data_IF_927019777466
#
_entry.id   IF_927019777466
#
_cell.length_a   1.000
_cell.length_b   1.000
_cell.length_c   1.000
_cell.angle_alpha   90.00
_cell.angle_beta   90.00
_cell.angle_gamma   90.00
#
_symmetry.space_group_name_H-M   'P 1'
#
loop_
_entity.id
_entity.type
_entity.pdbx_description
1 polymer ?
#
# COMPACT_ATOMS: atom_id res chain seq x y z
N UNK A 1 12.69 3.13 2.12
CA UNK A 1 13.98 3.56 2.06
C UNK A 1 14.25 5.09 2.17
N UNK A 2 13.21 6.25 2.02
CA UNK A 2 13.27 7.04 1.61
C UNK A 2 13.43 7.64 0.37
N UNK A 3 12.99 6.74 -0.45
CA UNK A 3 13.18 7.51 -2.26
C UNK A 3 11.50 8.63 -1.52
N UNK A 4 11.79 9.71 -2.56
CA UNK A 4 10.10 10.27 -2.59
C UNK A 4 9.46 11.10 -1.38
N UNK A 5 11.05 11.62 -1.05
CA UNK A 5 10.95 12.41 0.32
C UNK A 5 10.49 13.84 0.03
N UNK A 6 10.77 14.14 -1.41
CA UNK A 6 9.92 15.36 -1.88
C UNK A 6 8.63 15.82 -2.14
N UNK A 7 7.98 14.01 -1.83
CA UNK A 7 6.41 13.91 -1.96
C UNK A 7 5.87 13.53 -0.67
N UNK A 8 6.77 13.77 0.57
CA UNK A 8 6.29 12.92 1.75
C UNK A 8 6.42 11.92 2.01
N UNK A 9 6.58 10.89 0.89
CA UNK A 9 6.39 9.47 0.67
C UNK A 9 7.27 8.86 1.37
N UNK A 10 8.23 9.16 1.97
CA UNK A 10 9.29 9.06 2.95
C UNK A 10 9.12 8.80 4.39
N UNK A 11 8.28 8.82 4.36
CA UNK A 11 7.31 8.83 5.94
C UNK A 11 8.30 10.50 6.71
N UNK A 12 7.86 11.48 5.79
CA UNK A 12 8.56 12.82 6.23
C UNK A 12 7.44 13.82 6.17
N UNK A 13 7.66 14.89 7.14
CA UNK A 13 6.63 15.98 6.34
C UNK A 13 6.94 16.39 5.28
N UNK A 14 5.55 17.08 4.38
CA UNK A 14 5.87 17.01 2.83
C UNK A 14 6.09 18.43 2.79
N UNK A 15 7.72 18.66 1.89
CA UNK A 15 7.81 19.90 2.00
C UNK A 15 6.71 21.16 1.33
N UNK A 16 7.18 21.89 1.75
CA UNK A 16 5.83 23.44 0.82
C UNK A 16 6.31 23.48 -0.73
N UNK A 17 4.86 24.19 -1.37
CA UNK A 17 5.58 24.37 -2.53
C UNK A 17 6.51 25.48 -2.53
N UNK A 18 6.83 26.15 -1.66
CA UNK A 18 8.43 26.95 -2.17
C UNK A 18 9.34 26.36 -2.04
N UNK A 19 9.92 24.66 -1.46
CA UNK A 19 10.55 24.17 -1.72
C UNK A 19 10.60 23.00 -2.64
N UNK A 20 9.86 23.00 -3.14
CA UNK A 20 9.64 21.02 -3.99
C UNK A 20 9.02 21.94 -5.65
N UNK A 21 8.50 23.18 -5.67
CA UNK A 21 7.69 23.33 -6.68
C UNK A 21 6.51 22.71 -6.66
N UNK A 22 5.40 23.95 -7.75
CA UNK A 22 3.55 23.46 -7.57
C UNK A 22 3.35 21.79 -8.30
N UNK A 23 4.11 21.67 -9.03
CA UNK A 23 3.85 20.23 -9.63
C UNK A 23 4.00 19.16 -8.45
N UNK A 24 5.04 19.05 -7.54
CA UNK A 24 5.20 17.87 -6.40
C UNK A 24 4.39 18.57 -5.36
N UNK A 25 4.19 19.48 -4.90
CA UNK A 25 3.31 19.95 -3.75
C UNK A 25 2.20 19.66 -4.24
N UNK A 26 1.72 19.33 -5.51
CA UNK A 26 0.22 19.15 -5.86
C UNK A 26 -0.22 17.66 -5.56
N UNK A 27 1.21 16.46 -6.33
CA UNK A 27 0.89 14.90 -6.12
C UNK A 27 0.39 14.79 -4.69
N UNK A 28 -0.60 13.85 -4.68
CA UNK A 28 -1.43 13.15 -3.69
C UNK A 28 -0.28 12.66 -2.62
N UNK A 29 -1.21 12.08 -1.25
CA UNK A 29 -0.15 10.98 -0.22
C UNK A 29 0.26 10.13 -0.63
N UNK A 30 0.63 9.13 -0.45
CA UNK A 30 1.28 7.98 -0.70
C UNK A 30 0.04 7.04 -0.24
N UNK A 31 -0.74 7.65 0.66
CA UNK A 31 -1.84 6.36 0.86
C UNK A 31 -2.84 6.60 0.09
N UNK A 32 -3.37 8.26 -0.18
CA UNK A 32 -4.21 8.32 -1.45
C UNK A 32 -3.50 7.46 -2.64
N UNK A 33 -2.54 7.27 -3.04
CA UNK A 33 -1.96 6.80 -4.26
C UNK A 33 -2.24 4.95 -3.90
N UNK A 34 -1.86 4.79 -3.21
CA UNK A 34 -2.23 3.39 -2.52
C UNK A 34 -3.63 2.98 -2.54
N UNK A 35 -4.22 3.83 -2.33
CA UNK A 35 -6.25 3.77 -1.98
C UNK A 35 -6.72 4.04 -3.77
N UNK A 36 -6.03 4.70 -4.04
CA UNK A 36 -6.37 4.82 -5.25
C UNK A 36 -6.07 3.88 -6.77
N UNK A 37 -4.59 2.74 -5.91
CA UNK A 37 -4.32 1.90 -6.80
C UNK A 37 -5.10 0.53 -6.92
N UNK A 38 -6.09 0.57 -5.48
CA UNK A 38 -6.55 -0.76 -4.73
C UNK A 38 -8.21 -0.34 -5.56
N UNK A 39 -8.78 0.86 -5.39
CA UNK A 39 -9.88 1.26 -6.50
C UNK A 39 -9.96 0.49 -7.79
N UNK A 40 -8.07 0.96 -8.54
CA UNK A 40 -8.55 1.12 -9.73
C UNK A 40 -8.64 -0.41 -10.11
N UNK A 41 -7.69 -1.55 -9.24
CA UNK A 41 -8.32 -2.75 -9.26
C UNK A 41 -9.30 -3.60 -9.24
N UNK A 42 -10.03 -3.22 -8.19
CA UNK A 42 -11.16 -3.27 -7.84
C UNK A 42 -12.03 -3.11 -9.02
N UNK A 43 -12.32 -1.66 -8.85
CA UNK A 43 -13.01 -0.96 -9.96
C UNK A 43 -12.70 -1.86 -12.08
N UNK A 44 -11.85 -2.61 -11.90
CA UNK A 44 -11.62 -2.89 -13.38
C UNK A 44 -11.93 -4.40 -13.08
N UNK A 45 -11.65 -5.31 -12.02
CA UNK A 45 -11.83 -6.81 -11.89
C UNK A 45 -13.13 -7.24 -12.00
N UNK A 46 -13.79 -6.40 -11.57
CA UNK A 46 -15.76 -6.20 -10.93
C UNK A 46 -16.31 -7.20 -12.18
N UNK A 47 -15.75 -6.47 -13.61
CA UNK A 47 -16.08 -6.33 -14.54
C UNK A 47 -15.49 -7.74 -15.89
N UNK A 48 -14.42 -8.04 -14.94
CA UNK A 48 -13.33 -9.60 -15.93
C UNK A 48 -13.29 -10.61 -15.29
N UNK A 49 -13.96 -10.53 -13.83
CA UNK A 49 -13.72 -12.20 -13.05
C UNK A 49 -14.72 -12.52 -13.99
N UNK A 50 -15.26 -13.20 -14.76
CA UNK A 50 -15.79 -14.20 -15.32
C UNK A 50 -15.63 -14.01 -16.86
N UNK A 51 -14.73 -13.58 -17.44
CA UNK A 51 -13.84 -13.49 -18.63
C UNK A 51 -13.07 -15.28 -18.89
N UNK A 52 -12.86 -15.88 -17.76
CA UNK A 52 -12.19 -17.69 -17.85
C UNK A 52 -13.70 -17.93 -18.02
N UNK A 53 -14.39 -18.38 -17.52
CA UNK A 53 -15.77 -18.89 -17.91
C UNK A 53 -16.77 -18.09 -18.88
N UNK A 54 -16.68 -17.37 -19.61
CA UNK A 54 -17.37 -16.45 -21.26
C UNK A 54 -18.46 -17.88 -21.19
N UNK A 55 -19.82 -17.44 -20.99
CA UNK A 55 -21.06 -18.17 -21.69
C UNK A 55 -21.68 -19.44 -20.39
N UNK A 56 -20.58 -19.71 -19.93
CA UNK A 56 -20.78 -21.06 -18.68
C UNK A 56 -21.71 -20.35 -17.35
N UNK A 57 -22.02 -21.38 -16.68
CA UNK A 57 -22.80 -20.31 -15.60
C UNK A 57 -21.58 -20.01 -14.74
N UNK A 58 -22.25 -19.42 -13.73
CA UNK A 58 -21.94 -18.68 -12.57
C UNK A 58 -21.33 -19.05 -11.74
N UNK A 59 -20.45 -19.73 -11.01
CA UNK A 59 -19.78 -20.49 -10.05
C UNK A 59 -19.94 -19.70 -8.55
N UNK A 60 -19.90 -20.64 -7.01
CA UNK A 60 -19.52 -20.02 -5.97
C UNK A 60 -18.45 -19.39 -6.13
N UNK A 61 -17.16 -19.86 -6.68
CA UNK A 61 -16.03 -19.45 -6.56
C UNK A 61 -16.08 -18.16 -7.69
N UNK A 62 -16.18 -17.72 -8.78
CA UNK A 62 -16.39 -16.63 -9.74
C UNK A 62 -17.37 -15.46 -8.17
N UNK A 63 -18.36 -15.40 -7.73
CA UNK A 63 -19.01 -14.59 -6.97
C UNK A 63 -18.55 -14.85 -5.59
N UNK A 64 -17.38 -15.28 -5.24
CA UNK A 64 -16.34 -14.99 -4.14
C UNK A 64 -15.58 -14.07 -4.42
N UNK A 65 -14.76 -14.49 -5.88
CA UNK A 65 -14.08 -13.23 -6.06
C UNK A 65 -14.45 -12.30 -7.18
N UNK A 66 -15.81 -11.81 -7.07
CA UNK A 66 -16.27 -10.64 -7.52
C UNK A 66 -16.67 -9.57 -5.89
N UNK A 67 -17.15 -10.78 -4.89
CA UNK A 67 -17.13 -10.04 -3.72
C UNK A 67 -16.04 -9.24 -3.54
N UNK A 68 -14.60 -10.03 -4.05
CA UNK A 68 -13.50 -9.49 -3.04
C UNK A 68 -13.28 -8.00 -3.68
N UNK A 69 -13.42 -8.05 -5.39
CA UNK A 69 -13.60 -7.42 -6.45
C UNK A 69 -13.98 -5.58 -5.89
N UNK A 70 -14.97 -6.15 -5.41
CA UNK A 70 -16.01 -5.04 -5.02
C UNK A 70 -15.54 -4.66 -3.40
N UNK A 71 -15.62 -4.87 -2.29
CA UNK A 71 -14.28 -4.60 -1.46
C UNK A 71 -13.30 -3.48 -1.84
N UNK A 72 -12.29 -4.60 -2.73
CA UNK A 72 -10.97 -3.30 -3.74
C UNK A 72 -11.60 -1.81 -4.00
N UNK A 73 -12.88 -2.02 -4.54
CA UNK A 73 -13.63 -0.93 -4.91
C UNK A 73 -13.69 -0.24 -3.96
N UNK A 74 -14.74 -0.20 -3.55
CA UNK A 74 -15.16 0.45 -2.17
C UNK A 74 -13.93 0.65 -0.97
N UNK A 75 -13.31 -0.30 -0.10
CA UNK A 75 -12.26 0.39 0.37
C UNK A 75 -11.31 1.02 -0.15
N UNK A 76 -11.09 1.38 -1.49
CA UNK A 76 -10.05 2.27 -2.41
C UNK A 76 -11.13 3.32 -2.19
N UNK A 77 -12.06 3.52 -2.88
CA UNK A 77 -12.69 4.73 -2.45
C UNK A 77 -13.07 5.39 -1.56
N UNK A 78 -13.16 4.42 -0.33
CA UNK A 78 -13.39 5.36 0.99
C UNK A 78 -11.68 5.46 1.43
N UNK A 79 -10.81 4.89 0.90
CA UNK A 79 -9.37 5.18 1.45
C UNK A 79 -8.80 6.56 0.78
N UNK A 80 -9.58 7.00 -0.38
CA UNK A 80 -9.31 8.26 -1.40
C UNK A 80 -10.19 9.43 -0.73
N UNK A 81 -11.74 8.95 -0.27
CA UNK A 81 -12.24 10.07 0.27
C UNK A 81 -11.89 10.36 1.82
N UNK A 82 -10.95 9.36 2.52
CA UNK A 82 -10.53 9.80 3.78
C UNK A 82 -9.16 10.61 3.57
N UNK A 83 -8.22 10.32 2.22
CA UNK A 83 -7.51 11.47 2.28
C UNK A 83 -7.51 12.89 1.09
N UNK A 84 -8.72 13.12 1.10
CA UNK A 84 -9.12 14.18 0.74
C UNK A 84 -9.36 15.24 1.41
N UNK A 85 -8.59 16.09 0.98
CA UNK A 85 -8.93 18.05 2.15
C UNK A 85 -9.98 18.13 1.76
N UNK A 86 -10.67 18.09 0.79
CA UNK A 86 -11.88 18.80 0.92
C UNK A 86 -12.95 18.02 1.56
N UNK A 87 -12.82 16.27 2.37
CA UNK A 87 -14.20 16.33 2.27
C UNK A 87 -13.74 16.33 4.01
N UNK A 88 -12.28 16.49 4.24
CA UNK A 88 -12.29 16.96 5.95
C UNK A 88 -12.48 18.92 6.25
N UNK A 89 -12.41 18.86 5.28
CA UNK A 89 -13.05 20.50 5.38
C UNK A 89 -14.68 20.72 5.56
N UNK A 90 -14.99 20.12 4.84
CA UNK A 90 -16.89 19.94 5.22
C UNK A 90 -17.23 19.41 6.29
N UNK A 91 -16.53 17.92 6.87
CA UNK A 91 -16.46 17.59 8.00
C UNK A 91 -16.75 18.07 9.12
N UNK A 92 -15.70 19.35 8.68
CA UNK A 92 -15.15 19.96 10.12
C UNK A 92 -15.65 21.28 9.93
N UNK A 93 -16.90 21.74 8.73
CA UNK A 93 -17.13 22.91 8.61
C UNK A 93 -18.66 22.12 9.18
N UNK A 94 -19.11 21.20 9.89
CA UNK A 94 -20.28 20.77 10.61
C UNK A 94 -19.71 20.84 11.75
N UNK A 95 -19.08 21.13 12.21
CA UNK A 95 -18.45 21.07 13.92
C UNK A 95 -17.84 22.54 13.90
N UNK A 96 -18.32 22.95 13.12
CA UNK A 96 -17.26 24.74 13.38
C UNK A 96 -19.17 25.28 13.28
N UNK A 97 -19.58 24.92 12.80
CA UNK A 97 -21.56 25.67 12.51
C UNK A 97 -22.09 25.28 13.84
N UNK A 98 -21.59 24.75 14.72
CA UNK A 98 -22.23 24.52 16.11
C UNK A 98 -21.27 25.56 17.30
N UNK A 99 -20.45 26.13 16.32
CA UNK A 99 -19.93 26.95 17.47
C UNK A 99 -20.59 28.31 17.72
N UNK A 100 -20.64 29.06 19.22
CA UNK A 100 -21.42 29.98 19.59
C UNK A 100 -20.54 31.14 19.62
N UNK A 101 -20.36 32.43 18.80
CA UNK A 101 -19.70 33.29 19.01
C UNK A 101 -18.64 33.72 20.34
N UNK A 102 -18.32 33.03 21.44
CA UNK A 102 -17.46 33.47 22.48
C UNK A 102 -16.92 32.51 23.28
N UNK A 103 -15.59 32.12 22.68
CA UNK A 103 -14.90 31.57 23.53
C UNK A 103 -13.61 31.53 22.74
N UNK A 104 -12.68 32.17 22.66
CA UNK A 104 -11.58 32.22 21.72
C UNK A 104 -10.41 31.71 22.66
N UNK A 105 -10.58 30.22 22.41
CA UNK A 105 -8.86 29.46 23.49
C UNK A 105 -8.30 28.75 21.81
N UNK A 106 -7.73 30.25 21.10
CA UNK A 106 -7.18 29.98 19.93
C UNK A 106 -6.38 28.40 19.84
N UNK A 107 -5.78 28.53 20.72
CA UNK A 107 -4.85 26.86 20.95
C UNK A 107 -5.64 25.57 20.88
N UNK A 108 -6.78 25.57 21.26
CA UNK A 108 -7.68 24.43 21.29
C UNK A 108 -8.40 23.93 19.57
N UNK A 109 -8.32 25.21 18.91
CA UNK A 109 -8.63 24.66 17.37
C UNK A 109 -7.57 24.55 16.37
N UNK A 110 -6.30 24.72 17.11
CA UNK A 110 -5.33 23.93 15.71
C UNK A 110 -5.35 22.78 15.64
N UNK A 111 -5.21 22.61 14.17
CA UNK A 111 -5.16 21.05 13.86
C UNK A 111 -4.37 19.85 14.74
N UNK A 112 -4.34 18.77 15.10
CA UNK A 112 -3.66 18.25 15.51
C UNK A 112 -2.21 17.82 14.73
N UNK A 113 -1.05 17.90 15.83
CA UNK A 113 0.27 17.29 15.01
C UNK A 113 0.32 16.13 14.05
N UNK A 114 -0.13 15.10 14.39
CA UNK A 114 -0.48 13.99 13.71
C UNK A 114 -1.09 14.55 12.74
N UNK A 115 -1.78 15.07 12.02
CA UNK A 115 -2.27 15.85 10.63
C UNK A 115 -1.64 15.82 9.64
N UNK A 116 -0.30 16.22 9.87
CA UNK A 116 0.88 16.60 9.17
C UNK A 116 2.03 15.38 8.67
N UNK A 117 0.91 14.31 8.90
CA UNK A 117 1.49 13.08 7.99
C UNK A 117 0.28 12.20 7.92
N UNK A 118 -0.35 11.77 6.76
CA UNK A 118 -1.44 10.77 6.53
C UNK A 118 -1.20 9.60 7.14
N UNK A 119 -2.07 8.93 7.81
CA UNK A 119 -1.84 7.45 8.63
C UNK A 119 -3.37 6.87 8.11
N UNK A 120 -3.81 6.51 6.56
CA UNK A 120 -4.36 5.84 6.22
C UNK A 120 -4.55 4.90 6.65
N UNK A 121 -5.17 3.82 7.77
CA UNK A 121 -5.53 2.53 7.81
C UNK A 121 -6.24 1.73 6.08
N UNK A 122 -7.11 2.39 5.66
CA UNK A 122 -7.38 1.56 4.47
C UNK A 122 -6.73 0.55 3.74
N UNK A 123 -5.48 1.13 3.22
CA UNK A 123 -5.06 0.62 2.00
C UNK A 123 -4.46 -0.74 2.73
N UNK A 124 -3.84 -1.04 4.41
CA UNK A 124 -3.61 -1.99 4.86
C UNK A 124 -4.38 -2.61 5.54
N UNK A 125 -5.43 -2.00 5.58
CA UNK A 125 -6.95 -2.53 6.16
C UNK A 125 -7.26 -3.77 4.72
N UNK A 126 -7.45 -3.55 3.68
CA UNK A 126 -7.78 -4.39 2.46
C UNK A 126 -7.38 -5.27 2.23
N UNK A 127 -5.97 -5.17 2.13
CA UNK A 127 -5.02 -5.89 1.91
C UNK A 127 -4.46 -6.95 2.97
N UNK A 128 -4.84 -6.36 4.22
CA UNK A 128 -5.10 -7.58 5.13
C UNK A 128 -6.22 -8.35 5.28
N UNK A 129 -7.27 -7.97 4.46
CA UNK A 129 -8.87 -8.65 4.57
C UNK A 129 -8.31 -9.63 3.49
N UNK A 130 -7.93 -9.23 2.33
CA UNK A 130 -8.01 -10.48 1.32
C UNK A 130 -6.54 -11.27 1.74
N UNK A 131 -5.30 -10.98 2.89
CA UNK A 131 -4.28 -12.07 3.02
C UNK A 131 -5.23 -13.08 3.71
N UNK A 132 -5.92 -12.34 4.73
CA UNK A 132 -6.85 -13.45 5.74
C UNK A 132 -7.68 -14.46 4.76
N UNK A 133 -8.43 -13.77 3.60
CA UNK A 133 -9.52 -14.77 3.28
C UNK A 133 -8.75 -15.51 1.97
N UNK A 134 -7.76 -15.00 1.52
CA UNK A 134 -6.89 -16.42 0.76
C UNK A 134 -5.92 -17.14 1.24
N UNK A 135 -5.37 -16.81 2.75
CA UNK A 135 -4.91 -18.19 3.54
C UNK A 135 -5.90 -19.45 3.68
N UNK A 136 -6.95 -19.14 3.55
CA UNK A 136 -7.76 -20.21 4.17
C UNK A 136 -8.78 -20.70 2.66
N UNK A 137 -8.57 -19.67 1.70
CA UNK A 137 -9.27 -20.49 0.27
C UNK A 137 -8.61 -21.84 -0.28
N UNK A 138 -9.35 -22.85 -0.59
CA UNK A 138 -9.43 -24.18 -1.01
C UNK A 138 -9.35 -23.81 -2.58
N UNK A 139 -8.14 -24.10 -2.80
CA UNK A 139 -7.78 -24.47 -4.55
C UNK A 139 -8.02 -26.11 -5.37
N UNK A 140 -7.93 -26.06 -6.68
CA UNK A 140 -8.15 -27.09 -6.94
C UNK A 140 -7.21 -28.08 -6.82
N UNK A 141 -5.51 -28.12 -6.53
CA UNK A 141 -5.08 -28.96 -5.96
C UNK A 141 -3.97 -28.40 -4.29
N UNK A 142 -3.56 -29.12 -4.03
CA UNK A 142 -2.97 -29.02 -2.98
C UNK A 142 -1.79 -27.81 -3.07
N UNK A 143 -1.33 -27.94 -4.20
CA UNK A 143 0.09 -27.49 -4.15
C UNK A 143 -0.71 -25.76 -4.18
N UNK A 144 -1.66 -25.51 -5.34
CA UNK A 144 -2.50 -24.30 -5.37
C UNK A 144 -2.30 -23.96 -4.06
N UNK A 145 -3.34 -24.43 -3.39
CA UNK A 145 -3.72 -24.22 -1.89
C UNK A 145 -2.45 -23.50 -1.22
N UNK A 146 -1.68 -24.24 -0.84
CA UNK A 146 -0.35 -23.89 0.02
C UNK A 146 0.57 -22.68 -0.25
N UNK A 147 0.74 -22.58 -1.92
CA UNK A 147 0.83 -21.17 -2.71
C UNK A 147 0.31 -20.38 -1.75
N UNK A 148 -1.28 -20.44 -1.75
CA UNK A 148 -2.21 -19.48 -1.68
C UNK A 148 -2.29 -19.03 -0.03
N UNK A 149 -1.33 -20.22 0.63
CA UNK A 149 -1.78 -19.53 2.21
C UNK A 149 -0.38 -19.03 2.40
N UNK A 150 0.68 -18.79 1.37
CA UNK A 150 2.37 -18.67 1.21
C UNK A 150 2.03 -17.16 1.02
N UNK A 151 1.18 -16.55 -0.12
CA UNK A 151 1.02 -15.27 -0.23
C UNK A 151 -0.14 -14.61 0.46
N UNK A 152 -1.17 -15.28 0.92
CA UNK A 152 -1.87 -14.71 1.90
C UNK A 152 -1.16 -13.77 3.41
N UNK A 153 -0.31 -15.23 3.81
CA UNK A 153 0.09 -14.49 5.52
C UNK A 153 1.15 -13.68 4.37
N UNK A 154 1.93 -13.38 3.46
CA UNK A 154 2.87 -12.22 3.65
C UNK A 154 1.63 -11.20 3.54
N UNK A 155 0.88 -10.75 2.79
CA UNK A 155 -0.24 -9.77 2.66
C UNK A 155 -0.51 -9.32 4.56
N UNK A 156 -0.64 -9.85 4.98
CA UNK A 156 -1.27 -10.08 6.66
C UNK A 156 0.03 -9.58 7.25
N UNK A 157 1.47 -10.26 6.98
CA UNK A 157 2.67 -9.34 8.01
C UNK A 157 2.69 -8.11 7.09
N UNK A 158 2.40 -8.07 5.67
CA UNK A 158 2.38 -6.42 5.17
C UNK A 158 2.07 -5.59 6.34
N UNK A 159 0.40 -5.91 6.65
CA UNK A 159 -0.15 -5.17 7.22
C UNK A 159 -0.43 -4.66 8.15
N UNK A 160 0.05 -5.76 9.06
CA UNK A 160 0.96 -5.79 10.79
C UNK A 160 2.27 -4.79 10.82
N UNK A 161 3.43 -5.14 9.82
CA UNK A 161 4.28 -4.08 10.03
C UNK A 161 4.09 -2.42 9.73
N UNK A 162 2.50 -2.22 8.92
CA UNK A 162 2.16 -1.00 8.58
C UNK A 162 1.80 -0.96 9.42
N UNK A 163 1.07 -0.90 10.23
CA UNK A 163 0.25 -1.32 11.43
C UNK A 163 1.02 -0.14 12.39
N UNK A 164 2.18 -1.17 12.54
CA UNK A 164 3.41 -0.72 13.31
C UNK A 164 3.79 0.44 12.82
N UNK A 165 4.23 0.76 11.75
CA UNK A 165 4.95 1.83 11.35
C UNK A 165 3.90 3.16 11.79
N UNK A 166 2.16 2.86 11.33
CA UNK A 166 1.64 4.04 12.14
C UNK A 166 1.69 4.16 13.53
N UNK A 167 2.13 3.24 14.41
CA UNK A 167 1.98 3.40 15.94
C UNK A 167 2.80 4.48 16.24
N UNK A 168 4.32 4.07 15.44
CA UNK A 168 5.52 4.66 15.63
C UNK A 168 5.32 6.05 15.88
N UNK A 169 4.90 6.27 14.44
CA UNK A 169 5.04 7.87 14.03
C UNK A 169 3.65 8.09 14.76
N UNK A 170 2.65 7.57 15.06
CA UNK A 170 1.48 8.14 16.03
C UNK A 170 2.14 8.84 17.23
N UNK A 171 3.00 7.78 18.42
CA UNK A 171 4.01 7.98 19.05
C UNK A 171 4.51 9.36 18.97
N UNK A 172 5.47 9.26 18.09
CA UNK A 172 6.52 9.72 17.51
C UNK A 172 6.25 10.84 16.12
N UNK A 173 5.25 12.17 15.91
CA UNK A 173 5.50 12.61 14.67
C UNK A 173 6.74 12.87 14.24
N UNK A 174 7.24 12.52 12.94
CA UNK A 174 8.35 13.50 12.32
C UNK A 174 7.54 14.78 12.24
N UNK A 175 9.45 15.89 12.45
CA UNK A 175 9.04 17.12 12.29
C UNK A 175 10.18 17.65 11.44
N UNK A 176 10.69 16.50 10.59
CA UNK A 176 11.62 17.31 9.24
C UNK A 176 11.23 16.71 7.82
N UNK A 177 11.61 17.43 7.03
CA UNK A 177 11.42 17.35 5.70
C UNK A 177 12.07 16.28 5.31
N UNK A 178 13.30 15.35 5.77
CA UNK A 178 14.45 14.67 5.66
C UNK A 178 13.13 12.91 6.04
N UNK A 179 13.71 12.57 5.19
CA UNK A 179 13.02 10.61 5.42
C UNK A 179 13.54 10.18 6.95
N UNK A 180 12.31 9.70 7.58
CA UNK A 180 12.19 9.10 8.67
C UNK A 180 12.64 7.65 8.94
N UNK A 181 12.51 7.25 7.61
CA UNK A 181 13.03 5.59 7.56
C UNK A 181 12.79 4.85 8.64
N UNK A 182 11.10 4.63 9.57
CA UNK A 182 10.70 3.77 10.18
C UNK A 182 11.30 2.36 9.91
N UNK A 183 11.77 1.14 10.67
CA UNK A 183 12.24 0.06 10.46
C UNK A 183 11.34 -0.80 9.84
N UNK A 184 10.36 -0.74 10.28
CA UNK A 184 9.08 -1.73 9.89
C UNK A 184 8.60 -1.81 8.48
N UNK A 185 8.95 -0.45 7.94
CA UNK A 185 8.73 -0.45 6.70
C UNK A 185 9.46 -1.29 5.42
N UNK A 186 10.57 -1.14 5.86
CA UNK A 186 11.56 -2.68 5.20
C UNK A 186 10.60 -3.98 4.99
N UNK A 187 9.99 -3.98 6.15
CA UNK A 187 9.30 -5.70 6.05
C UNK A 187 8.36 -5.07 5.89
N UNK A 188 7.33 -4.63 6.15
CA UNK A 188 6.52 -3.50 4.85
C UNK A 188 6.48 -3.85 3.22
N UNK A 189 7.48 -3.16 2.69
CA UNK A 189 7.66 -3.43 1.20
C UNK A 189 8.21 -4.76 1.39
N UNK A 190 8.94 -5.59 2.06
CA UNK A 190 9.37 -7.12 1.90
C UNK A 190 8.22 -8.08 1.58
N UNK A 191 7.00 -7.78 2.37
CA UNK A 191 6.06 -8.73 2.59
C UNK A 191 5.23 -7.87 1.78
N UNK A 192 5.01 -7.22 0.62
CA UNK A 192 4.02 -6.54 0.11
C UNK A 192 4.53 -7.41 -1.35
N UNK A 193 5.96 -6.87 -1.76
CA UNK A 193 6.57 -7.87 -3.25
C UNK A 193 6.44 -8.71 -2.91
N UNK A 194 6.69 -9.52 -1.88
CA UNK A 194 6.77 -10.92 -1.36
C UNK A 194 5.25 -11.50 -1.62
N UNK A 195 4.54 -11.19 -1.58
CA UNK A 195 3.27 -11.81 -1.42
C UNK A 195 2.86 -11.47 -2.79
N UNK A 196 2.85 -9.83 -3.42
CA UNK A 196 2.37 -9.79 -4.58
C UNK A 196 3.20 -10.90 -5.80
N UNK A 197 4.40 -10.77 -6.13
CA UNK A 197 5.18 -11.71 -6.97
C UNK A 197 4.67 -13.46 -6.84
N UNK A 198 4.32 -13.98 -5.10
CA UNK A 198 3.67 -14.89 -4.85
C UNK A 198 2.39 -15.20 -5.73
N UNK A 199 1.53 -14.71 -5.55
CA UNK A 199 0.50 -14.15 -5.99
C UNK A 199 0.53 -14.34 -7.45
N UNK A 200 1.10 -13.30 -8.01
CA UNK A 200 1.49 -13.81 -9.74
C UNK A 200 1.63 -15.26 -10.39
N UNK A 201 2.64 -15.62 -9.29
CA UNK A 201 2.90 -16.82 -9.65
C UNK A 201 2.15 -18.02 -9.58
N UNK A 202 1.01 -17.96 -8.56
CA UNK A 202 -0.29 -18.73 -7.94
C UNK A 202 -1.43 -18.99 -8.93
N UNK A 203 -0.86 -18.40 -10.91
CA UNK A 203 -1.85 -18.64 -12.11
C UNK A 203 -2.06 -20.20 -11.99
N UNK A 204 -3.05 -20.60 -12.43
CA UNK A 204 -3.47 -21.64 -12.82
C UNK A 204 -2.21 -22.68 -14.02
N UNK A 205 -2.10 -22.38 -14.89
CA UNK A 205 -0.76 -22.81 -15.70
C UNK A 205 0.31 -22.73 -15.38
N UNK A 206 0.89 -21.91 -14.36
CA UNK A 206 2.11 -21.75 -13.47
C UNK A 206 2.05 -22.99 -12.52
N UNK A 207 1.19 -22.87 -11.52
CA UNK A 207 0.96 -23.95 -10.80
C UNK A 207 1.24 -25.82 -11.63
N UNK A 208 0.03 -25.76 -12.69
CA UNK A 208 0.02 -26.96 -13.75
C UNK A 208 1.59 -26.96 -13.69
N UNK A 209 2.27 -26.09 -14.53
CA UNK A 209 3.89 -26.32 -14.38
C UNK A 209 4.31 -27.08 -13.44
N UNK A 210 4.72 -26.37 -12.22
CA UNK A 210 5.00 -26.81 -11.23
C UNK A 210 4.43 -28.44 -10.54
N UNK A 211 3.45 -28.74 -11.19
CA UNK A 211 2.91 -30.05 -10.47
C UNK A 211 3.86 -31.20 -11.58
N UNK A 212 3.78 -30.73 -12.84
CA UNK A 212 4.36 -31.42 -14.31
C UNK A 212 5.93 -31.97 -13.58
N UNK A 213 6.78 -30.87 -13.31
CA UNK A 213 7.51 -30.74 -12.60
C UNK A 213 8.35 -31.24 -11.20
N UNK A 214 7.32 -31.59 -10.27
CA UNK A 214 7.26 -32.19 -9.05
C UNK A 214 8.16 -31.28 -7.76
N UNK A 215 7.46 -30.11 -7.93
CA UNK A 215 8.33 -28.69 -7.59
C UNK A 215 6.77 -28.51 -6.12
N UNK A 216 7.54 -28.44 -5.39
CA UNK A 216 6.24 -27.81 -4.59
C UNK A 216 6.70 -26.71 -3.95
N UNK A 217 5.48 -26.08 -3.04
CA UNK A 217 5.60 -24.78 -2.89
C UNK A 217 6.45 -24.20 -1.51
N UNK A 218 7.26 -24.95 -1.06
CA UNK A 218 8.19 -24.30 -0.62
C UNK A 218 9.44 -24.05 -1.64
N UNK A 219 9.99 -24.80 -2.69
CA UNK A 219 10.42 -24.35 -3.81
C UNK A 219 10.15 -22.73 -4.38
N UNK A 220 9.01 -22.39 -4.69
CA UNK A 220 8.30 -21.46 -4.98
C UNK A 220 8.69 -20.17 -4.21
N UNK A 221 8.41 -20.73 -2.73
CA UNK A 221 8.57 -19.33 -1.54
C UNK A 221 9.66 -19.30 -1.69
N UNK A 222 10.69 -20.03 -1.11
CA UNK A 222 12.66 -20.07 -1.27
C UNK A 222 13.16 -19.05 -2.50
N UNK A 223 12.64 -19.63 -3.82
CA UNK A 223 13.05 -18.54 -4.88
C UNK A 223 12.30 -17.49 -4.72
N UNK A 224 10.91 -17.07 -4.24
CA UNK A 224 10.81 -15.81 -4.62
C UNK A 224 10.82 -14.73 -3.42
N UNK A 225 10.90 -15.20 -2.51
CA UNK A 225 11.86 -14.83 -1.09
C UNK A 225 13.11 -14.13 -1.49
N UNK A 226 14.15 -14.97 -2.30
CA UNK A 226 15.39 -14.31 -2.54
C UNK A 226 15.69 -13.93 -3.81
N UNK A 227 14.40 -13.74 -4.97
CA UNK A 227 14.49 -12.55 -5.68
C UNK A 227 14.46 -11.45 -5.60
N UNK A 228 13.49 -11.57 -4.49
CA UNK A 228 12.45 -10.15 -3.94
C UNK A 228 13.65 -9.48 -3.40
N UNK A 229 14.48 -10.30 -1.98
CA UNK A 229 15.92 -9.67 -1.42
C UNK A 229 16.33 -8.63 -2.48
N UNK A 230 16.76 -9.65 -3.37
CA UNK A 230 18.03 -8.80 -4.84
C UNK A 230 17.17 -7.89 -5.40
N UNK A 231 15.81 -7.59 -5.66
CA UNK A 231 15.26 -6.97 -6.41
C UNK A 231 15.28 -5.61 -5.32
N UNK A 232 14.73 -5.89 -3.99
CA UNK A 232 14.89 -4.70 -2.93
C UNK A 232 16.70 -3.85 -3.25
N UNK A 233 17.23 -5.23 -2.95
CA UNK A 233 18.84 -4.52 -2.79
C UNK A 233 19.06 -3.73 -4.52
N UNK A 234 18.99 -4.19 -5.35
CA UNK A 234 18.80 -3.66 -6.38
C UNK A 234 18.18 -1.70 -6.45
N UNK A 235 16.84 -1.95 -5.84
CA UNK A 235 16.69 -0.53 -5.79
C UNK A 235 16.98 -0.01 -5.22
N UNK A 236 18.01 0.16 -3.88
CA UNK A 236 18.73 0.57 -3.27
C UNK A 236 19.82 0.98 -3.59
N UNK A 237 20.11 0.38 -4.55
CA UNK A 237 21.85 0.71 -5.75
C UNK A 237 21.09 1.42 -6.55
N UNK A 238 19.57 1.70 -6.95
CA UNK A 238 19.87 2.64 -8.15
C UNK A 238 19.20 3.98 -7.27
N UNK A 239 18.64 3.91 -6.43
CA UNK A 239 18.57 5.11 -5.50
C UNK A 239 19.49 5.77 -5.07
N UNK A 240 20.87 4.95 -4.58
CA UNK A 240 22.11 5.21 -4.25
C UNK A 240 22.78 5.94 -5.33
N UNK A 241 22.73 5.83 -6.20
CA UNK A 241 23.71 5.98 -8.11
C UNK A 241 22.81 7.39 -8.05
N UNK A 242 21.40 7.62 -8.23
CA UNK A 242 20.66 8.76 -7.86
C UNK A 242 21.11 9.89 -7.49
N UNK A 243 20.98 9.95 -6.15
CA UNK A 243 21.68 10.43 -4.71
C UNK A 243 23.29 10.78 -5.06
N UNK A 244 24.43 10.51 -5.30
CA UNK A 244 25.16 10.31 -6.44
C UNK A 244 25.93 11.37 -7.02
N UNK A 245 24.59 11.08 -8.24
CA UNK A 245 24.96 12.09 -9.52
C UNK A 245 24.09 13.36 -8.97
N UNK A 246 23.21 13.34 -8.70
CA UNK A 246 23.08 14.61 -8.12
C UNK A 246 23.76 15.57 -6.76
N UNK A 247 24.48 14.58 -6.25
CA UNK A 247 25.60 15.18 -5.27
C UNK A 247 27.31 16.01 -6.30
N UNK A 248 27.15 14.90 -7.54
CA UNK A 248 28.08 15.78 -7.87
C UNK A 248 27.99 16.92 -8.84
N UNK A 249 26.77 16.87 -9.55
CA UNK A 249 25.85 17.87 -10.33
C UNK A 249 25.96 19.02 -9.41
N UNK A 250 25.44 19.00 -7.93
CA UNK A 250 25.96 20.24 -7.46
C UNK A 250 27.48 20.76 -6.84
N UNK A 251 28.12 19.57 -6.98
CA UNK A 251 29.25 20.15 -6.71
C UNK A 251 29.90 20.90 -7.86
N UNK A 252 29.44 20.61 -9.29
CA UNK A 252 29.89 21.58 -10.92
C UNK A 252 29.48 22.66 -11.10
N UNK A 253 28.54 23.17 -9.84
CA UNK A 253 27.45 24.09 -10.19
C UNK A 253 27.93 24.99 -8.72
N UNK A 254 28.66 25.09 -8.20
CA UNK A 254 29.41 25.90 -6.97
C UNK A 254 30.66 25.87 -7.24
#
# INVERSE_FOLDING_TARGET
MGAFADLGWAWNVKPPKEVVGRRRAAIPSAEFTESFVIFLYGCSNVFLEHLAAWGDAWTAQDLEHVSISIMFFGGGLLGMLVESSKMRDLLNSAVLSTQTSSQTNEEAWQQPRQYRTSMNPMPGLIILLLGKMMSSHHQASMLSTMIHTQWGTMFMMFALARALTYITLYISPPTSYLPSRPPTEVITSFCLIAGGITFMVSNKDTVAALESYNLDAMFTFTVTMGFVALLMAWTVVLVAIKGYATRREKRRSL
#
